data_IF_129430618764
#
_entry.id   IF_129430618764
#
_cell.length_a   1.000
_cell.length_b   1.000
_cell.length_c   1.000
_cell.angle_alpha   90.00
_cell.angle_beta   90.00
_cell.angle_gamma   90.00
#
_symmetry.space_group_name_H-M   'P 1'
#
loop_
_entity.id
_entity.type
_entity.pdbx_description
1 polymer ?
#
# COMPACT_ATOMS: atom_id res chain seq x y z
N UNK A 1 7.41 -0.30 19.61
CA UNK A 1 7.58 -0.31 18.21
C UNK A 1 7.96 1.02 16.97
N UNK A 2 8.77 0.87 15.99
CA UNK A 2 9.07 1.78 15.12
C UNK A 2 7.79 1.94 14.12
N UNK A 3 7.08 3.07 13.80
CA UNK A 3 6.30 3.14 12.68
C UNK A 3 6.68 3.88 11.24
N UNK A 4 6.86 3.02 10.41
CA UNK A 4 7.37 2.70 9.35
C UNK A 4 6.59 2.19 8.50
N UNK A 5 5.93 2.55 6.81
CA UNK A 5 5.29 2.04 6.50
C UNK A 5 5.75 0.05 5.37
N UNK A 6 5.89 -0.75 6.64
CA UNK A 6 6.36 -2.00 5.99
C UNK A 6 6.12 -2.92 6.93
N UNK A 7 6.00 -3.82 6.55
CA UNK A 7 6.16 -5.07 7.46
C UNK A 7 7.30 -5.63 8.19
N UNK A 8 7.63 -6.88 8.94
CA UNK A 8 8.22 -7.60 8.91
C UNK A 8 9.72 -6.36 10.11
N UNK A 9 9.19 -5.67 10.52
CA UNK A 9 9.71 -4.30 11.94
C UNK A 9 9.83 -5.38 12.90
N UNK A 10 9.49 -6.38 13.30
CA UNK A 10 10.60 -7.02 14.77
C UNK A 10 11.16 -7.59 14.15
N UNK A 11 11.70 -8.36 12.76
CA UNK A 11 12.23 -9.09 12.41
C UNK A 11 13.64 -8.24 12.24
N UNK A 12 13.29 -7.00 11.83
CA UNK A 12 14.67 -5.91 11.97
C UNK A 12 14.98 -5.29 12.94
N UNK A 13 14.26 -5.64 14.23
CA UNK A 13 14.96 -4.80 15.04
C UNK A 13 14.16 -3.52 15.68
N UNK A 14 12.79 -3.33 15.00
CA UNK A 14 12.10 -1.73 15.44
C UNK A 14 11.32 -2.46 16.38
N UNK A 15 10.69 -3.40 16.84
CA UNK A 15 10.16 -3.88 17.41
C UNK A 15 10.81 -4.20 19.07
N UNK A 16 10.66 -3.48 19.88
CA UNK A 16 11.20 -4.54 21.64
C UNK A 16 10.65 -4.53 22.62
N UNK A 17 10.52 -5.11 23.51
CA UNK A 17 9.73 -4.99 24.80
C UNK A 17 10.80 -4.63 25.81
N UNK A 18 10.12 -3.74 26.34
CA UNK A 18 10.98 -3.23 27.51
C UNK A 18 10.13 -3.38 29.13
N UNK A 19 10.06 -3.48 30.18
CA UNK A 19 9.69 -3.54 31.58
C UNK A 19 9.51 -2.86 32.43
N UNK A 20 10.44 -1.10 32.02
CA UNK A 20 10.36 -0.30 32.78
C UNK A 20 10.55 1.08 32.64
N UNK A 21 9.59 2.19 32.90
CA UNK A 21 9.79 3.80 31.98
C UNK A 21 11.17 4.06 31.68
N UNK A 22 12.18 3.48 32.73
CA UNK A 22 13.85 3.55 32.17
C UNK A 22 13.96 2.87 30.80
N UNK A 23 13.87 1.61 30.77
CA UNK A 23 14.41 0.90 29.53
C UNK A 23 13.36 1.00 28.53
N UNK A 24 11.83 1.68 28.80
CA UNK A 24 11.48 2.49 27.91
C UNK A 24 12.14 3.82 26.98
N UNK A 25 12.48 4.52 27.87
CA UNK A 25 13.36 5.77 27.42
C UNK A 25 14.79 5.37 26.51
N UNK A 26 15.36 4.25 27.46
CA UNK A 26 16.87 3.89 26.48
C UNK A 26 16.02 3.23 24.95
N UNK A 27 15.52 2.25 24.79
CA UNK A 27 14.98 1.63 23.57
C UNK A 27 14.52 2.53 22.82
N UNK A 28 13.46 3.22 23.12
CA UNK A 28 13.10 4.69 22.36
C UNK A 28 14.12 5.05 21.80
N UNK A 29 15.42 5.47 22.52
CA UNK A 29 16.09 6.29 22.11
C UNK A 29 16.94 5.22 21.08
N UNK A 30 17.26 4.16 21.07
CA UNK A 30 17.95 3.55 20.12
C UNK A 30 17.22 2.63 18.77
N UNK A 31 16.12 2.99 18.70
CA UNK A 31 15.05 2.82 17.46
C UNK A 31 14.97 4.24 16.63
N UNK A 32 14.62 5.22 17.61
CA UNK A 32 13.96 6.56 16.94
C UNK A 32 15.44 6.85 16.16
N UNK A 33 15.36 7.37 15.04
CA UNK A 33 16.38 7.73 14.20
C UNK A 33 17.15 6.97 13.67
N UNK A 34 17.12 5.00 13.83
CA UNK A 34 17.54 4.08 13.43
C UNK A 34 17.30 4.00 11.31
N UNK A 35 18.29 3.78 10.66
CA UNK A 35 17.48 3.13 9.64
C UNK A 35 16.90 1.55 9.66
N UNK A 36 15.58 1.40 9.42
CA UNK A 36 15.21 -0.18 9.80
C UNK A 36 14.96 -0.53 8.32
N UNK A 37 16.08 -1.80 8.20
CA UNK A 37 16.07 -2.33 6.80
C UNK A 37 14.80 -3.77 7.57
N UNK A 38 14.05 -4.29 6.64
CA UNK A 38 13.19 -4.81 6.43
C UNK A 38 13.14 -6.04 4.89
N UNK A 39 12.38 -7.12 4.57
CA UNK A 39 12.45 -7.08 2.93
C UNK A 39 11.50 -6.37 2.52
N UNK A 40 10.71 -5.54 2.80
CA UNK A 40 9.61 -4.77 2.05
C UNK A 40 10.28 -3.37 1.89
N UNK A 41 11.47 -2.77 2.99
CA UNK A 41 12.03 -1.55 2.52
C UNK A 41 13.17 -1.64 1.87
N UNK A 42 13.85 -3.27 1.34
CA UNK A 42 15.03 -3.01 0.88
C UNK A 42 16.46 -3.07 1.20
N UNK A 43 17.43 -3.21 0.90
CA UNK A 43 18.62 -2.96 1.69
C UNK A 43 19.12 -1.54 2.09
N UNK A 44 18.57 -0.61 1.66
CA UNK A 44 18.40 0.95 1.79
C UNK A 44 17.82 0.97 3.12
N UNK A 45 16.66 0.26 3.55
CA UNK A 45 15.90 0.68 4.54
C UNK A 45 15.30 2.04 5.02
N UNK A 46 14.58 2.28 5.94
CA UNK A 46 13.54 3.30 5.78
C UNK A 46 13.94 4.04 7.59
N UNK A 47 14.08 5.28 7.72
CA UNK A 47 14.32 5.92 8.87
C UNK A 47 13.38 6.42 9.78
N UNK A 48 13.39 5.58 11.10
CA UNK A 48 12.31 5.74 11.72
C UNK A 48 12.21 7.09 12.64
N UNK A 49 11.25 7.75 12.19
CA UNK A 49 10.84 8.95 12.64
C UNK A 49 9.83 9.26 13.79
N UNK A 50 9.02 7.63 13.76
CA UNK A 50 7.84 7.62 14.86
C UNK A 50 7.88 6.48 15.33
N UNK A 51 7.51 6.24 16.82
CA UNK A 51 7.59 5.24 17.69
C UNK A 51 6.00 5.06 18.04
N UNK A 52 5.75 3.92 18.12
CA UNK A 52 4.58 3.16 19.28
C UNK A 52 4.87 2.95 20.77
N UNK A 53 4.07 3.63 21.69
CA UNK A 53 4.96 2.59 23.12
C UNK A 53 3.40 2.13 23.11
N UNK A 54 3.28 0.96 23.55
CA UNK A 54 1.93 0.52 24.42
C UNK A 54 1.66 -0.48 24.99
N UNK A 55 0.73 -0.91 26.09
CA UNK A 55 1.40 -2.15 26.84
C UNK A 55 1.28 -3.25 26.04
N UNK A 56 2.27 -4.18 27.22
CA UNK A 56 2.37 -5.76 26.24
C UNK A 56 1.21 -6.71 26.80
N UNK A 57 0.89 -7.56 25.81
CA UNK A 57 -0.15 -8.13 26.08
C UNK A 57 0.34 -9.72 26.21
N UNK A 58 -0.51 -10.34 27.31
CA UNK A 58 -0.48 -11.56 27.24
C UNK A 58 -0.62 -12.54 26.02
N UNK A 59 0.24 -12.86 25.14
CA UNK A 59 -0.48 -13.08 23.77
C UNK A 59 -0.25 -14.70 23.87
N UNK A 60 -1.43 -15.79 23.47
CA UNK A 60 -1.49 -16.97 23.77
C UNK A 60 -1.47 -17.68 22.28
N UNK A 61 -1.90 -16.61 21.17
CA UNK A 61 -2.44 -16.90 19.52
C UNK A 61 -1.83 -15.97 19.02
N UNK A 62 -1.57 -16.11 17.67
CA UNK A 62 -1.41 -15.11 16.84
C UNK A 62 -2.13 -15.72 15.56
N UNK A 63 -2.95 -14.62 14.68
CA UNK A 63 -3.99 -14.56 13.69
C UNK A 63 -3.49 -13.58 12.81
N UNK A 64 -4.04 -14.08 11.39
CA UNK A 64 -4.48 -13.19 10.63
C UNK A 64 -5.78 -12.73 10.21
N UNK A 65 -6.27 -11.85 10.50
CA UNK A 65 -7.33 -11.08 9.51
C UNK A 65 -6.99 -10.37 8.02
N UNK A 66 -7.35 -9.87 6.96
CA UNK A 66 -7.55 -9.36 6.27
C UNK A 66 -9.06 -8.75 5.16
N UNK A 67 -8.48 -7.87 4.49
CA UNK A 67 -9.56 -7.90 3.57
C UNK A 67 -9.05 -7.21 2.26
N UNK A 68 -8.79 -7.97 0.70
CA UNK A 68 -8.98 -7.98 -0.50
C UNK A 68 -9.75 -7.99 -1.15
N UNK A 69 -9.53 -7.11 -2.49
CA UNK A 69 -10.01 -7.34 -3.55
C UNK A 69 -9.61 -8.26 -4.22
N UNK A 70 -10.61 -9.39 -4.44
CA UNK A 70 -10.53 -10.49 -5.42
C UNK A 70 -10.90 -10.28 -6.80
N UNK A 71 -10.22 -10.10 -7.70
CA UNK A 71 -10.20 -9.40 -8.97
C UNK A 71 -11.34 -10.29 -10.02
N UNK A 72 -10.79 -12.23 -9.51
CA UNK A 72 -11.41 -12.86 -10.02
C UNK A 72 -13.02 -12.94 -9.86
N UNK A 73 -13.19 -12.75 -9.00
CA UNK A 73 -14.52 -12.66 -8.00
C UNK A 73 -15.49 -11.74 -8.64
N UNK A 74 -14.37 -10.59 -8.50
CA UNK A 74 -15.39 -8.85 -9.04
C UNK A 74 -15.47 -8.38 -6.95
N UNK A 75 -15.41 -8.89 -5.82
CA UNK A 75 -16.19 -9.01 -4.94
C UNK A 75 -14.53 -8.79 -3.93
N UNK A 76 -14.74 -7.62 -2.69
CA UNK A 76 -13.96 -7.57 -1.79
C UNK A 76 -14.13 -9.35 -0.95
N UNK A 77 -12.98 -10.06 -0.33
CA UNK A 77 -13.14 -11.08 0.15
C UNK A 77 -12.58 -10.87 1.52
N UNK A 78 -13.23 -11.15 2.76
CA UNK A 78 -12.46 -11.58 3.79
C UNK A 78 -11.69 -12.33 3.95
N UNK A 79 -10.41 -12.39 4.24
CA UNK A 79 -9.44 -13.31 4.88
C UNK A 79 -8.88 -13.94 6.12
N UNK A 80 -9.05 -15.05 6.36
CA UNK A 80 -8.47 -15.12 8.21
C UNK A 80 -7.50 -16.36 7.59
N UNK A 81 -6.13 -16.17 8.92
CA UNK A 81 -5.39 -17.94 8.78
C UNK A 81 -4.89 -17.97 10.83
N UNK A 82 -4.75 -19.25 10.44
CA UNK A 82 -4.18 -19.45 12.01
C UNK A 82 -2.72 -18.60 12.31
N UNK A 83 -2.26 -18.83 10.87
CA UNK A 83 -0.83 -18.18 11.02
C UNK A 83 -0.86 -16.37 10.81
N UNK A 84 -0.81 -16.16 12.29
CA UNK A 84 -0.36 -14.77 12.35
C UNK A 84 1.35 -14.45 12.38
N UNK A 85 1.74 -12.91 12.58
CA UNK A 85 2.68 -12.26 12.78
C UNK A 85 3.75 -12.88 11.68
N UNK A 86 3.32 -13.46 10.83
CA UNK A 86 4.35 -13.45 9.48
C UNK A 86 3.35 -12.99 8.40
N UNK A 87 3.82 -13.35 6.82
CA UNK A 87 3.65 -12.41 5.66
C UNK A 87 2.94 -13.57 5.18
N UNK A 88 1.59 -13.11 4.75
CA UNK A 88 0.70 -13.74 4.13
C UNK A 88 0.76 -14.19 2.92
N UNK A 89 1.68 -13.79 2.49
CA UNK A 89 2.32 -14.29 0.82
C UNK A 89 2.78 -15.38 0.69
N UNK A 90 3.86 -16.01 1.96
CA UNK A 90 4.73 -16.99 2.14
C UNK A 90 3.47 -17.58 2.95
N UNK A 91 2.42 -17.77 3.85
CA UNK A 91 1.52 -18.46 3.85
C UNK A 91 0.83 -19.10 2.73
N UNK A 92 0.56 -17.67 1.72
CA UNK A 92 -0.43 -18.43 0.29
C UNK A 92 0.72 -19.38 -0.41
N UNK A 93 2.11 -19.35 -0.24
CA UNK A 93 2.80 -19.87 -0.76
C UNK A 93 3.02 -21.49 -0.74
N UNK A 94 3.10 -21.35 0.43
CA UNK A 94 3.62 -22.79 1.38
C UNK A 94 2.75 -23.68 1.92
N UNK A 95 1.18 -22.97 2.41
CA UNK A 95 0.24 -23.68 2.87
C UNK A 95 -0.91 -22.93 2.48
N UNK A 96 -1.35 -22.80 1.03
CA UNK A 96 -2.56 -22.12 1.08
C UNK A 96 -4.15 -22.49 1.98
N UNK A 97 -4.26 -23.88 1.91
CA UNK A 97 -5.20 -24.39 2.43
C UNK A 97 -5.41 -23.76 4.08
N UNK A 98 -4.89 -23.11 4.85
CA UNK A 98 -4.72 -22.29 6.18
C UNK A 98 -5.39 -20.88 5.72
N UNK A 99 -5.29 -20.66 4.88
CA UNK A 99 -6.20 -19.12 4.65
C UNK A 99 -7.47 -19.73 4.31
N UNK A 100 -8.30 -19.09 5.37
CA UNK A 100 -9.46 -19.05 4.63
C UNK A 100 -10.56 -18.05 3.94
N UNK A 101 -11.05 -18.18 3.47
CA UNK A 101 -11.77 -16.81 2.30
C UNK A 101 -13.43 -16.86 2.42
N UNK A 102 -14.03 -16.02 2.83
CA UNK A 102 -14.95 -15.45 2.86
C UNK A 102 -15.59 -14.28 1.90
N UNK A 103 -16.35 -14.66 0.68
CA UNK A 103 -16.65 -13.12 -0.51
C UNK A 103 -17.74 -12.53 1.02
N UNK A 104 -16.88 -11.02 0.97
CA UNK A 104 -18.23 -10.37 1.33
C UNK A 104 -19.33 -9.70 -0.07
N UNK A 105 -20.62 -9.73 0.17
CA UNK A 105 -21.67 -9.14 -0.28
C UNK A 105 -22.05 -7.71 -0.44
N UNK A 106 -21.69 -7.24 -1.55
CA UNK A 106 -21.90 -5.26 -1.97
C UNK A 106 -23.02 -5.03 -0.90
N UNK A 107 -23.51 -3.79 -0.22
CA UNK A 107 -24.30 -3.48 1.02
C UNK A 107 -24.75 -4.24 1.82
N UNK A 108 -24.16 -5.53 1.70
CA UNK A 108 -24.89 -6.48 2.94
C UNK A 108 -23.39 -6.54 4.00
N UNK A 109 -22.18 -6.44 3.46
CA UNK A 109 -21.26 -6.99 4.24
C UNK A 109 -20.98 -8.03 4.48
N UNK A 110 -20.28 -8.20 5.97
CA UNK A 110 -19.53 -9.65 6.38
C UNK A 110 -20.45 -10.00 7.20
N UNK A 111 -21.88 -11.18 7.06
CA UNK A 111 -22.57 -11.55 7.99
C UNK A 111 -21.73 -12.51 9.14
N UNK A 112 -22.75 -12.61 10.20
CA UNK A 112 -22.45 -13.26 11.24
C UNK A 112 -21.84 -14.63 11.68
N UNK A 113 -22.54 -15.02 10.47
CA UNK A 113 -22.46 -16.48 10.40
C UNK A 113 -21.24 -16.90 9.33
N UNK A 114 -20.59 -16.09 8.19
CA UNK A 114 -19.54 -16.19 7.87
C UNK A 114 -18.54 -16.00 8.72
N UNK A 115 -18.17 -14.41 9.25
CA UNK A 115 -17.01 -14.58 10.19
C UNK A 115 -17.19 -15.54 11.46
N UNK A 116 -18.47 -16.02 12.26
CA UNK A 116 -18.28 -17.30 13.05
C UNK A 116 -17.31 -18.11 12.24
N UNK A 117 -17.50 -18.93 10.82
CA UNK A 117 -17.78 -19.77 10.47
C UNK A 117 -15.82 -19.70 10.45
N UNK A 118 -15.81 -18.52 9.82
CA UNK A 118 -14.10 -18.11 9.90
C UNK A 118 -13.32 -18.15 11.13
N UNK A 119 -13.65 -18.04 12.37
CA UNK A 119 -13.28 -17.56 13.74
C UNK A 119 -13.32 -19.23 14.54
N UNK A 120 -13.98 -20.02 13.84
CA UNK A 120 -13.95 -21.46 14.31
C UNK A 120 -12.46 -22.09 13.18
N UNK A 121 -12.54 -21.77 12.05
CA UNK A 121 -11.69 -22.38 11.29
C UNK A 121 -10.09 -21.92 11.02
N UNK A 122 -10.11 -21.07 11.92
CA UNK A 122 -8.66 -20.83 12.28
C UNK A 122 -8.04 -20.96 13.95
N UNK A 123 -9.34 -21.19 14.64
CA UNK A 123 -9.00 -22.35 15.65
C UNK A 123 -9.23 -20.74 16.63
N UNK A 124 -10.29 -20.21 16.99
CA UNK A 124 -10.82 -19.21 17.98
C UNK A 124 -11.32 -19.95 18.84
N UNK A 125 -10.76 -20.12 19.94
CA UNK A 125 -11.53 -20.70 20.91
C UNK A 125 -13.21 -20.06 21.59
N UNK A 126 -14.24 -21.15 21.58
CA UNK A 126 -15.68 -21.23 22.15
C UNK A 126 -15.67 -19.45 22.64
N UNK A 127 -15.40 -19.61 24.01
CA UNK A 127 -14.94 -18.33 24.50
C UNK A 127 -15.29 -16.84 24.04
N UNK A 128 -14.18 -16.77 23.33
CA UNK A 128 -13.75 -15.77 22.27
C UNK A 128 -14.06 -15.24 20.91
N UNK A 129 -15.25 -16.50 20.59
CA UNK A 129 -15.71 -16.72 19.37
C UNK A 129 -16.65 -15.16 18.91
N UNK A 130 -17.21 -14.70 19.95
CA UNK A 130 -18.12 -13.56 19.99
C UNK A 130 -17.21 -12.56 19.93
N UNK A 131 -16.32 -12.58 20.17
CA UNK A 131 -15.39 -11.15 20.64
C UNK A 131 -14.88 -11.01 19.18
N UNK A 132 -14.09 -12.08 18.58
CA UNK A 132 -13.28 -12.26 17.14
C UNK A 132 -14.57 -11.81 16.38
N UNK A 133 -15.75 -12.61 16.27
CA UNK A 133 -17.10 -12.03 15.24
C UNK A 133 -17.03 -10.77 15.18
N UNK A 134 -17.10 -9.98 16.11
CA UNK A 134 -17.34 -8.49 16.45
C UNK A 134 -16.84 -7.77 16.12
N UNK A 135 -15.18 -8.46 15.99
CA UNK A 135 -14.17 -7.42 15.49
C UNK A 135 -14.32 -7.61 13.81
N UNK A 136 -14.05 -9.24 13.41
CA UNK A 136 -14.19 -9.19 12.01
C UNK A 136 -15.18 -8.29 11.25
N UNK A 137 -16.21 -8.06 11.84
CA UNK A 137 -17.28 -7.22 11.24
C UNK A 137 -17.36 -5.60 11.60
N UNK A 138 -16.42 -5.19 12.48
CA UNK A 138 -16.12 -4.32 12.88
C UNK A 138 -15.06 -3.70 11.94
N UNK A 139 -14.12 -4.65 11.26
CA UNK A 139 -13.09 -4.38 10.13
C UNK A 139 -13.63 -4.38 8.91
N UNK A 140 -15.18 -4.84 8.78
CA UNK A 140 -15.55 -4.93 7.44
C UNK A 140 -16.32 -3.61 6.90
N UNK A 141 -16.70 -2.92 8.17
CA UNK A 141 -17.37 -1.86 8.34
C UNK A 141 -16.34 -0.56 8.11
N UNK A 142 -15.22 -0.96 9.25
CA UNK A 142 -14.50 0.19 8.72
C UNK A 142 -13.51 0.55 7.48
N UNK A 143 -13.72 -1.27 6.79
CA UNK A 143 -13.21 -1.37 5.42
C UNK A 143 -13.82 -0.42 4.17
N UNK A 144 -15.58 -0.32 4.82
CA UNK A 144 -16.66 0.05 3.90
C UNK A 144 -16.50 1.60 4.32
N UNK A 145 -16.34 2.43 5.07
CA UNK A 145 -16.52 3.50 5.95
C UNK A 145 -15.89 4.36 5.41
N UNK A 146 -14.32 4.10 5.22
CA UNK A 146 -13.26 4.70 5.42
C UNK A 146 -12.80 4.33 3.29
N UNK A 147 -13.39 3.94 2.21
CA UNK A 147 -13.21 3.27 1.25
C UNK A 147 -11.55 2.61 1.08
N UNK A 148 -11.37 1.51 2.09
CA UNK A 148 -10.18 1.09 2.49
C UNK A 148 -9.74 0.13 0.97
N UNK A 149 -8.83 0.33 0.58
CA UNK A 149 -8.35 -0.71 -0.75
C UNK A 149 -7.88 -2.03 -0.07
N UNK A 150 -7.45 -2.03 0.85
CA UNK A 150 -6.60 -3.08 1.68
C UNK A 150 -6.93 -2.43 3.36
N UNK A 151 -7.32 -3.91 4.29
CA UNK A 151 -7.22 -3.46 5.23
C UNK A 151 -6.72 -4.97 5.91
N UNK A 152 -5.97 -4.91 6.48
CA UNK A 152 -4.86 -5.98 7.74
C UNK A 152 -5.03 -5.75 8.70
N UNK A 153 -4.96 -7.01 9.49
CA UNK A 153 -4.79 -7.06 10.56
C UNK A 153 -3.77 -8.15 11.45
N UNK A 154 -2.32 -7.66 11.37
CA UNK A 154 -1.16 -8.81 11.43
C UNK A 154 -0.72 -8.74 12.56
N UNK A 155 -0.18 -8.97 13.62
CA UNK A 155 -1.42 -10.32 14.08
C UNK A 155 -2.53 -9.69 14.35
N UNK A 156 -3.43 -10.78 14.37
CA UNK A 156 -5.02 -10.51 15.37
C UNK A 156 -4.73 -11.53 16.41
N UNK A 157 -4.77 -10.95 17.82
CA UNK A 157 -4.15 -11.66 18.91
C UNK A 157 -5.35 -12.30 19.51
N UNK A 158 -5.21 -13.55 20.45
CA UNK A 158 -5.50 -14.30 21.37
C UNK A 158 -5.06 -13.98 22.53
N UNK A 159 -5.37 -13.49 24.39
CA UNK A 159 -4.61 -13.19 24.69
C UNK A 159 -5.18 -14.60 25.87
N UNK A 160 -4.22 -14.94 26.54
CA UNK A 160 -4.70 -16.24 27.90
C UNK A 160 -5.97 -15.56 29.03
N UNK A 161 -5.93 -14.66 28.60
CA UNK A 161 -7.49 -14.46 29.72
C UNK A 161 -8.63 -14.37 28.65
N UNK A 162 -8.99 -14.90 27.08
CA UNK A 162 -9.57 -14.99 26.29
C UNK A 162 -9.74 -13.89 25.40
N UNK A 163 -9.44 -12.56 25.70
CA UNK A 163 -9.23 -11.39 24.70
C UNK A 163 -9.17 -11.52 23.65
N UNK A 164 -9.24 -10.01 22.73
CA UNK A 164 -8.94 -10.20 21.27
C UNK A 164 -8.76 -9.09 21.14
N UNK A 165 -7.46 -8.91 20.44
CA UNK A 165 -6.88 -7.37 20.27
C UNK A 165 -6.27 -7.73 18.54
N UNK A 166 -6.37 -6.01 17.87
CA UNK A 166 -5.85 -5.96 17.02
C UNK A 166 -4.61 -5.46 17.44
N UNK A 167 -3.36 -6.29 17.16
CA UNK A 167 -2.07 -5.89 17.45
C UNK A 167 -1.19 -4.43 16.69
N UNK A 168 -1.73 -5.06 15.33
CA UNK A 168 -1.36 -4.01 14.48
C UNK A 168 -2.12 -3.89 13.66
N UNK A 169 -2.15 -2.94 12.80
CA UNK A 169 -3.54 -2.87 11.23
C UNK A 169 -2.90 -1.91 10.69
N UNK A 170 -2.91 -1.92 8.97
CA UNK A 170 -2.60 -1.68 8.04
C UNK A 170 -3.52 -1.22 7.09
N UNK A 171 -4.21 -0.39 7.01
CA UNK A 171 -4.78 0.02 6.02
C UNK A 171 -4.44 1.25 4.93
N UNK A 172 -5.07 1.18 3.51
CA UNK A 172 -4.56 1.64 2.73
C UNK A 172 -6.36 1.96 1.75
N UNK A 173 -6.53 3.46 2.16
CA UNK A 173 -7.45 4.50 1.25
C UNK A 173 -7.50 4.53 0.10
N UNK A 174 -8.47 4.55 -0.23
CA UNK A 174 -8.83 4.62 -1.62
C UNK A 174 -8.21 6.50 -2.01
N UNK A 175 -7.16 6.77 -3.02
CA UNK A 175 -6.92 8.51 -3.22
C UNK A 175 -8.33 9.10 -3.43
N UNK A 176 -8.74 8.12 -4.62
CA UNK A 176 -10.27 8.45 -5.33
C UNK A 176 -11.27 8.74 -4.68
N UNK A 177 -11.21 8.52 -3.04
CA UNK A 177 -11.71 8.93 -2.09
C UNK A 177 -11.57 9.75 -1.23
N UNK A 178 -10.48 10.31 -1.28
CA UNK A 178 -9.99 11.31 -0.63
C UNK A 178 -11.09 12.82 -0.14
N UNK A 179 -11.37 13.29 -1.00
CA UNK A 179 -12.47 14.31 -1.10
C UNK A 179 -13.43 14.19 -0.40
N UNK A 180 -14.40 13.12 0.54
CA UNK A 180 -14.83 12.81 1.44
C UNK A 180 -14.13 11.98 2.43
N UNK A 181 -12.94 11.88 2.58
CA UNK A 181 -12.73 11.87 4.24
C UNK A 181 -11.06 12.86 4.66
N UNK A 182 -11.20 14.02 4.53
CA UNK A 182 -10.81 14.73 4.65
C UNK A 182 -9.72 15.18 5.99
N UNK A 183 -10.84 14.31 7.27
CA UNK A 183 -9.60 14.33 8.18
C UNK A 183 -8.48 13.04 7.97
N UNK A 184 -8.42 12.06 7.19
CA UNK A 184 -7.55 10.89 6.98
C UNK A 184 -6.50 11.96 5.93
N UNK A 185 -6.82 13.00 5.66
CA UNK A 185 -5.27 13.30 5.24
C UNK A 185 -4.30 14.12 5.62
N UNK A 186 -4.73 14.61 7.06
CA UNK A 186 -4.08 15.06 8.02
C UNK A 186 -2.74 13.46 8.45
N UNK A 187 -3.44 12.21 8.18
CA UNK A 187 -2.85 11.47 8.42
C UNK A 187 -1.77 10.80 7.90
N UNK A 188 -1.54 11.62 6.23
CA UNK A 188 -0.61 11.41 5.47
C UNK A 188 0.66 11.27 5.92
N UNK A 189 1.41 10.76 5.74
CA UNK A 189 3.36 10.22 6.08
C UNK A 189 3.82 10.74 4.99
N UNK A 190 4.31 12.06 4.55
CA UNK A 190 5.11 12.27 3.59
C UNK A 190 6.27 11.75 3.69
N UNK A 191 6.93 11.65 4.72
CA UNK A 191 8.16 10.98 4.82
C UNK A 191 8.50 9.52 4.30
N UNK A 192 7.35 8.79 4.29
CA UNK A 192 7.40 7.22 4.06
C UNK A 192 6.97 7.37 2.35
N UNK A 193 7.23 8.51 1.92
CA UNK A 193 6.37 8.08 0.22
C UNK A 193 7.71 8.37 0.02
N UNK A 194 8.10 8.31 -1.22
CA UNK A 194 8.87 8.50 -2.56
C UNK A 194 8.85 10.40 -2.68
N UNK A 195 10.11 10.93 -2.30
CA UNK A 195 10.40 12.51 -2.96
C UNK A 195 9.55 12.66 -4.36
N UNK A 196 9.69 12.24 -4.98
CA UNK A 196 9.41 12.52 -6.37
C UNK A 196 7.74 12.19 -6.46
N UNK A 197 7.42 11.41 -6.15
CA UNK A 197 5.75 11.15 -6.15
C UNK A 197 5.40 11.87 -5.27
N UNK A 198 5.76 12.48 -4.34
CA UNK A 198 5.13 14.12 -3.37
C UNK A 198 5.48 15.04 -4.18
N UNK A 199 6.28 14.93 -4.59
CA UNK A 199 6.25 16.58 -5.20
C UNK A 199 5.38 16.30 -6.88
N UNK A 200 5.31 15.46 -7.37
CA UNK A 200 4.44 15.28 -8.32
C UNK A 200 2.67 15.74 -7.87
N UNK A 201 2.43 15.09 -6.28
CA UNK A 201 1.17 14.90 -6.57
C UNK A 201 0.86 16.75 -5.54
N UNK A 202 1.98 17.56 -5.58
CA UNK A 202 1.62 18.69 -5.59
C UNK A 202 0.89 19.83 -7.00
N UNK A 203 1.32 18.60 -8.15
CA UNK A 203 0.92 19.64 -9.45
C UNK A 203 -0.63 18.64 -10.25
N UNK A 204 -0.95 17.43 -9.31
CA UNK A 204 -2.24 16.73 -9.31
C UNK A 204 -1.42 15.69 -10.85
N UNK A 205 -0.32 14.90 -10.47
CA UNK A 205 0.55 14.71 -11.59
C UNK A 205 0.25 12.86 -10.86
N UNK A 206 -0.03 11.73 -11.74
CA UNK A 206 -0.45 10.59 -11.64
C UNK A 206 1.52 10.42 -12.09
N UNK A 207 2.46 9.88 -10.62
CA UNK A 207 3.11 9.80 -10.64
C UNK A 207 4.04 8.46 -10.27
N UNK A 208 4.62 7.52 -10.76
CA UNK A 208 5.22 6.35 -9.97
C UNK A 208 6.49 6.59 -10.12
N UNK A 209 7.56 6.18 -9.53
CA UNK A 209 8.80 5.98 -9.51
C UNK A 209 8.68 3.78 -9.60
N UNK A 210 10.12 4.12 -10.50
CA UNK A 210 10.56 2.79 -11.01
C UNK A 210 12.09 2.69 -10.72
N UNK A 211 12.42 1.26 -11.36
CA UNK A 211 14.07 1.19 -11.00
C UNK A 211 14.87 1.30 -12.47
N UNK A 212 14.26 2.23 -13.65
CA UNK A 212 14.88 2.10 -14.39
C UNK A 212 15.35 3.56 -15.32
N UNK A 213 16.31 3.61 -16.77
CA UNK A 213 16.80 4.60 -17.46
C UNK A 213 15.73 5.14 -18.43
N UNK A 214 15.14 5.08 -18.81
CA UNK A 214 13.93 5.89 -19.87
C UNK A 214 12.77 6.57 -19.06
N UNK A 215 13.12 7.49 -19.08
CA UNK A 215 11.44 8.38 -18.32
C UNK A 215 10.48 8.18 -19.42
N UNK A 216 9.21 7.63 -19.07
CA UNK A 216 8.13 7.82 -19.69
C UNK A 216 6.89 8.79 -19.34
N UNK A 217 6.84 10.08 -20.44
CA UNK A 217 5.84 10.84 -20.16
C UNK A 217 4.39 10.57 -21.45
N UNK A 218 3.35 10.71 -20.37
CA UNK A 218 2.21 9.99 -21.40
C UNK A 218 1.26 10.73 -21.02
N UNK A 219 0.22 10.54 -21.82
CA UNK A 219 -1.58 11.03 -21.34
C UNK A 219 -2.15 9.85 -21.16
N UNK A 220 -2.85 9.48 -20.23
CA UNK A 220 -3.68 8.20 -20.43
C UNK A 220 -3.17 6.63 -19.96
N UNK A 221 -3.74 6.52 -18.77
CA UNK A 221 -3.06 5.59 -17.95
C UNK A 221 -2.30 3.95 -18.61
N UNK A 222 -3.41 3.75 -19.42
CA UNK A 222 -3.48 2.89 -20.35
C UNK A 222 -2.48 2.75 -21.61
N UNK A 223 -2.31 3.98 -22.22
CA UNK A 223 -1.03 4.41 -23.17
C UNK A 223 0.18 4.27 -22.43
N UNK A 224 0.19 4.83 -21.30
CA UNK A 224 1.61 4.97 -20.32
C UNK A 224 1.85 3.51 -20.19
N UNK A 225 1.06 2.12 -19.70
CA UNK A 225 1.44 1.20 -19.35
C UNK A 225 1.88 0.44 -20.71
N UNK A 226 1.12 0.57 -22.00
CA UNK A 226 1.71 0.08 -23.38
C UNK A 226 3.05 0.73 -23.69
N UNK A 227 3.26 1.91 -23.30
CA UNK A 227 4.65 2.79 -23.41
C UNK A 227 5.76 2.27 -22.82
N UNK A 228 5.72 2.31 -21.42
CA UNK A 228 6.44 0.96 -20.85
C UNK A 228 6.44 -0.24 -21.24
N UNK A 229 6.06 -0.70 -21.70
CA UNK A 229 5.87 -2.19 -22.60
C UNK A 229 6.95 -2.17 -23.34
N UNK A 230 6.64 -1.61 -24.46
CA UNK A 230 7.21 -1.18 -25.33
C UNK A 230 9.19 -0.90 -25.14
N UNK A 231 9.20 -0.14 -24.48
CA UNK A 231 10.14 0.43 -23.42
C UNK A 231 11.05 -0.79 -23.13
N UNK A 232 10.72 -1.80 -22.22
CA UNK A 232 10.85 -2.95 -21.53
C UNK A 232 11.47 -4.32 -23.20
N UNK A 233 10.67 -4.00 -23.78
CA UNK A 233 10.64 -4.88 -25.09
C UNK A 233 11.65 -4.52 -26.18
N UNK A 234 11.97 -2.96 -26.06
CA UNK A 234 13.57 -2.87 -27.21
C UNK A 234 14.61 -2.89 -25.98
N UNK A 235 14.73 -3.05 -24.92
CA UNK A 235 15.30 -3.69 -24.42
C UNK A 235 16.35 -2.11 -23.15
N UNK A 236 15.04 -1.30 -22.94
CA UNK A 236 15.43 -0.72 -21.95
C UNK A 236 14.39 -0.50 -20.59
N UNK A 237 14.86 -0.01 -19.70
CA UNK A 237 14.17 0.14 -18.05
C UNK A 237 13.57 1.16 -17.98
N UNK A 238 11.58 1.11 -17.82
CA UNK A 238 11.01 2.08 -17.92
C UNK A 238 11.39 2.57 -16.21
N UNK A 239 11.75 4.11 -16.31
CA UNK A 239 12.19 4.60 -14.60
C UNK A 239 10.98 5.30 -13.98
N UNK A 240 9.97 5.32 -14.51
CA UNK A 240 8.64 5.55 -13.99
C UNK A 240 7.43 5.33 -14.71
N UNK A 241 6.20 5.63 -13.82
CA UNK A 241 5.25 5.50 -14.54
C UNK A 241 4.33 6.60 -14.37
N UNK A 242 4.11 7.35 -15.98
CA UNK A 242 4.12 9.50 -15.48
C UNK A 242 2.86 9.48 -16.26
N UNK A 243 1.25 9.79 -16.04
CA UNK A 243 0.18 9.78 -16.56
C UNK A 243 -0.08 10.96 -16.34
N UNK A 244 -0.12 11.99 -17.67
CA UNK A 244 -0.45 13.92 -17.00
C UNK A 244 -1.90 14.01 -17.59
N UNK A 245 -2.73 12.67 -18.31
CA UNK A 245 -4.26 13.46 -18.17
C UNK A 245 -4.36 13.47 -19.68
N UNK A 246 -5.67 13.59 -20.11
CA UNK A 246 -5.87 14.45 -21.39
C UNK A 246 -6.20 16.20 -21.51
N UNK A 247 -6.42 16.37 -19.97
CA UNK A 247 -6.47 17.83 -20.22
C UNK A 247 -5.46 18.64 -19.75
N UNK A 248 -4.29 18.12 -19.95
CA UNK A 248 -3.20 18.58 -18.90
C UNK A 248 -2.66 20.19 -19.31
N UNK A 249 -2.54 21.04 -18.44
CA UNK A 249 -2.37 22.22 -18.65
C UNK A 249 -0.64 22.53 -18.45
N UNK A 250 -0.39 23.76 -19.92
CA UNK A 250 1.61 23.70 -19.67
C UNK A 250 1.79 23.86 -18.39
N UNK A 251 1.85 23.90 -17.33
CA UNK A 251 2.11 24.39 -16.12
C UNK A 251 2.48 22.63 -15.82
N UNK A 252 1.54 21.47 -15.89
CA UNK A 252 1.56 20.59 -15.49
C UNK A 252 2.57 19.50 -16.47
N UNK A 253 2.42 19.73 -17.42
CA UNK A 253 3.78 19.60 -18.57
C UNK A 253 5.04 19.87 -17.87
N UNK A 254 5.16 21.60 -17.83
CA UNK A 254 6.42 21.63 -17.21
C UNK A 254 7.14 21.06 -16.18
N UNK A 255 6.23 20.98 -15.07
CA UNK A 255 6.48 20.43 -14.08
C UNK A 255 6.93 18.99 -13.92
N UNK A 256 6.01 17.88 -14.53
CA UNK A 256 6.19 16.93 -15.25
C UNK A 256 7.67 16.69 -15.80
N UNK A 257 7.80 17.28 -16.39
CA UNK A 257 9.37 17.31 -17.15
C UNK A 257 10.24 17.89 -16.36
N UNK A 258 10.35 18.44 -14.86
CA UNK A 258 11.40 19.48 -14.24
C UNK A 258 11.48 18.01 -13.08
N UNK A 259 10.18 16.64 -12.41
CA UNK A 259 9.79 15.60 -12.10
C UNK A 259 11.45 14.92 -12.72
N UNK A 260 11.02 14.27 -14.17
CA UNK A 260 11.34 13.28 -14.76
C UNK A 260 13.42 14.02 -15.23
N UNK A 261 13.38 15.16 -15.04
CA UNK A 261 15.01 15.53 -14.90
C UNK A 261 15.48 15.65 -13.70
N UNK A 262 15.26 15.46 -12.54
CA UNK A 262 15.58 15.76 -11.42
C UNK A 262 15.97 14.18 -11.03
N UNK A 263 15.39 13.47 -11.39
CA UNK A 263 15.64 11.59 -10.98
C UNK A 263 16.79 11.65 -12.34
N UNK A 264 18.03 10.94 -11.36
CA UNK A 264 19.54 10.86 -11.65
C UNK A 264 20.14 9.85 -12.58
N UNK A 265 19.13 8.30 -12.39
CA UNK A 265 18.69 7.34 -12.86
C UNK A 265 18.43 7.23 -14.38
N UNK A 266 17.72 8.64 -14.81
CA UNK A 266 16.89 8.78 -15.97
C UNK A 266 18.19 9.07 -16.97
N UNK A 267 18.05 8.54 -18.47
CA UNK A 267 19.10 8.94 -19.14
C UNK A 267 18.41 9.03 -20.63
N UNK A 268 17.29 8.89 -21.02
CA UNK A 268 16.10 9.00 -21.96
C UNK A 268 15.20 9.45 -21.47
N UNK A 269 14.40 10.27 -22.17
CA UNK A 269 12.73 10.96 -21.70
C UNK A 269 12.00 10.68 -23.56
N UNK A 270 11.06 9.61 -23.10
CA UNK A 270 9.97 9.39 -24.25
C UNK A 270 8.83 10.03 -23.61
N UNK A 271 8.28 10.50 -24.50
CA UNK A 271 7.31 11.24 -24.48
C UNK A 271 6.13 10.68 -25.58
N UNK A 272 4.83 10.35 -25.21
CA UNK A 272 3.49 9.48 -25.92
C UNK A 272 2.54 10.17 -25.31
N UNK A 273 2.67 11.39 -26.26
CA UNK A 273 0.76 11.99 -26.26
C UNK A 273 0.28 11.87 -26.88
N UNK A 274 -1.35 11.19 -26.83
CA UNK A 274 -1.76 11.17 -28.06
C UNK A 274 -3.47 11.86 -27.98
N UNK A 275 -4.29 12.45 -28.96
CA UNK A 275 -5.41 12.97 -29.00
C UNK A 275 -5.68 14.06 -27.82
N UNK A 276 -5.49 15.26 -28.73
CA UNK A 276 -5.54 16.72 -28.33
C UNK A 276 -7.26 17.42 -28.16
N UNK A 277 -7.52 16.89 -27.73
CA UNK A 277 -9.41 16.72 -27.95
C UNK A 277 -9.93 18.47 -28.47
N UNK A 278 -8.82 19.04 -28.08
CA UNK A 278 -9.10 20.40 -28.04
C UNK A 278 -8.53 20.64 -28.87
N UNK A 279 -7.82 20.39 -29.79
CA UNK A 279 -7.28 20.71 -31.20
C UNK A 279 -7.81 20.04 -32.31
N UNK A 280 -8.70 19.30 -32.00
CA UNK A 280 -9.30 18.35 -33.24
C UNK A 280 -9.54 18.71 -34.51
N UNK A 281 -9.07 19.98 -34.78
CA UNK A 281 -8.76 20.77 -36.11
C UNK A 281 -7.76 20.03 -36.89
N UNK A 282 -6.49 19.65 -35.95
CA UNK A 282 -5.34 19.01 -36.52
C UNK A 282 -5.91 17.60 -36.66
N UNK A 283 -6.97 16.72 -36.88
CA UNK A 283 -7.09 16.20 -37.80
C UNK A 283 -6.27 15.57 -38.85
N UNK A 284 -4.82 15.61 -39.00
CA UNK A 284 -4.42 15.30 -40.09
C UNK A 284 -4.18 14.12 -39.69
N UNK A 285 -4.29 13.26 -40.64
CA UNK A 285 -4.20 11.17 -40.57
C UNK A 285 -2.95 11.28 -40.45
N UNK A 286 -1.98 11.87 -40.22
CA UNK A 286 -0.60 11.70 -39.66
C UNK A 286 -0.41 11.33 -37.86
N UNK A 287 -0.31 10.20 -38.11
CA UNK A 287 0.69 10.15 -36.60
C UNK A 287 1.25 10.76 -36.03
N UNK A 288 1.34 11.99 -35.24
CA UNK A 288 2.54 12.62 -34.56
C UNK A 288 2.85 11.93 -33.37
N UNK A 289 3.59 10.86 -33.83
CA UNK A 289 4.71 10.48 -33.12
C UNK A 289 5.57 11.33 -32.48
N UNK A 290 5.55 12.46 -32.13
CA UNK A 290 6.86 13.36 -31.74
C UNK A 290 7.92 12.70 -30.53
N UNK A 291 9.20 11.80 -31.00
CA UNK A 291 10.37 11.07 -30.52
C UNK A 291 11.54 11.96 -30.36
N UNK A 292 10.92 13.28 -29.04
CA UNK A 292 12.36 14.11 -28.49
C UNK A 292 13.01 12.88 -27.78
N UNK A 293 13.85 12.34 -28.51
CA UNK A 293 15.53 11.76 -27.24
C UNK A 293 15.88 13.33 -27.13
N UNK A 294 16.11 13.28 -25.99
CA UNK A 294 16.81 14.04 -24.82
C UNK A 294 17.88 13.39 -24.81
N UNK A 295 19.04 13.33 -25.03
CA UNK A 295 20.02 12.49 -24.64
C UNK A 295 20.96 13.69 -23.29
N UNK A 296 21.02 13.67 -22.15
CA UNK A 296 21.82 14.23 -21.75
C UNK A 296 23.22 14.23 -21.62
#
# INVERSE_FOLDING_TARGET
KAQIHAGGRGKGGGVKVARSVAEVREVAGQILGMTLVTHQTGPEGRLVQRLLVEETLPIEKELYLGIVLDRALGKLVFMASSEGGMEIEEVAHNTPEKILKEAIEPGMGLSPFQARKLAFGIGVPAASINAAVKAMMALVKANEELDATLAEINPFILTKDGGVYALDCKMNIDDNAMFRHKDLVELRDINEEDPLEVEASKFGLNYIKLDGNVACMVNGAGLAMGTMDIVKYSGGSPANFLDVGGGAQADQIKNAFRILISDKAVKAILINVRSEEHTSELQSLAYLVCRLLLEK
#
